data_IF_357245347206
#
_entry.id   IF_357245347206
#
_cell.length_a   1.000
_cell.length_b   1.000
_cell.length_c   1.000
_cell.angle_alpha   90.00
_cell.angle_beta   90.00
_cell.angle_gamma   90.00
#
_symmetry.space_group_name_H-M   'P 1'
#
loop_
_entity.id
_entity.type
_entity.pdbx_description
1 polymer ?
#
# COMPACT_ATOMS: atom_id res chain seq x y z
N UNK A 1 -0.20 -16.19 2.94
CA UNK A 1 1.18 -15.86 1.94
C UNK A 1 0.43 -14.52 1.16
N UNK A 2 -0.64 -13.87 1.24
CA UNK A 2 -0.46 -12.60 0.68
C UNK A 2 -0.46 -11.06 1.52
N UNK A 3 -0.82 -11.62 2.68
CA UNK A 3 -0.50 -10.54 3.94
C UNK A 3 1.35 -10.48 3.92
N UNK A 4 2.23 -11.74 3.57
CA UNK A 4 3.60 -11.71 3.66
C UNK A 4 4.29 -10.58 3.01
N UNK A 5 3.88 -10.85 1.54
CA UNK A 5 3.63 -10.54 0.20
C UNK A 5 3.66 -8.88 0.63
N UNK A 6 2.44 -8.51 0.96
CA UNK A 6 1.90 -7.53 1.37
C UNK A 6 3.01 -6.46 1.90
N UNK A 7 3.12 -6.87 3.32
CA UNK A 7 4.02 -6.54 3.96
C UNK A 7 5.16 -5.99 3.57
N UNK A 8 5.76 -6.84 2.59
CA UNK A 8 7.15 -6.26 1.54
C UNK A 8 7.12 -5.61 0.85
N UNK A 9 6.13 -5.27 0.05
CA UNK A 9 5.79 -4.19 -0.84
C UNK A 9 5.15 -2.65 -0.64
N UNK A 10 4.52 -2.91 1.16
CA UNK A 10 3.78 -2.00 1.81
C UNK A 10 5.40 -1.01 2.52
N UNK A 11 6.07 -2.33 2.72
CA UNK A 11 7.55 -2.00 3.61
C UNK A 11 8.90 -1.00 2.77
N UNK A 12 8.85 -1.92 1.29
CA UNK A 12 9.32 -0.91 0.78
C UNK A 12 9.11 0.10 0.09
N UNK A 13 8.03 0.58 0.04
CA UNK A 13 6.65 1.61 -0.39
C UNK A 13 7.94 3.16 0.87
N UNK A 14 7.33 2.64 2.14
CA UNK A 14 7.38 3.16 3.30
C UNK A 14 8.68 3.91 3.25
N UNK A 15 9.45 3.13 3.31
CA UNK A 15 11.24 3.21 3.10
C UNK A 15 11.23 4.34 2.28
N UNK A 16 10.80 4.00 0.85
CA UNK A 16 10.94 4.99 -0.43
C UNK A 16 10.27 6.71 0.14
N UNK A 17 9.03 6.57 0.73
CA UNK A 17 8.83 7.79 1.16
C UNK A 17 9.51 8.84 2.51
N UNK A 18 9.72 7.54 3.14
CA UNK A 18 11.01 8.20 4.59
C UNK A 18 12.00 8.96 3.65
N UNK A 19 12.48 8.26 2.96
CA UNK A 19 14.33 8.71 2.38
C UNK A 19 14.18 9.38 1.43
N UNK A 20 13.47 9.40 0.64
CA UNK A 20 13.28 10.04 -0.76
C UNK A 20 11.56 10.41 -1.21
N UNK A 21 10.89 11.28 -0.28
CA UNK A 21 9.57 11.65 -0.51
C UNK A 21 9.55 12.69 -1.79
N UNK A 22 10.40 13.60 -1.95
CA UNK A 22 10.60 13.99 -3.01
C UNK A 22 10.52 13.46 -4.37
N UNK A 23 11.20 12.53 -4.90
CA UNK A 23 11.43 11.31 -5.47
C UNK A 23 9.83 10.61 -6.75
N UNK A 24 9.23 10.30 -4.90
CA UNK A 24 8.17 9.57 -4.59
C UNK A 24 7.13 10.26 -6.11
N UNK A 25 6.99 11.86 -5.14
CA UNK A 25 5.90 12.83 -5.57
C UNK A 25 6.02 12.83 -6.99
N UNK A 26 7.42 13.17 -7.62
CA UNK A 26 7.77 13.45 -9.08
C UNK A 26 7.41 11.94 -9.86
N UNK A 27 7.41 10.75 -9.00
CA UNK A 27 7.17 9.32 -9.77
C UNK A 27 5.50 9.87 -9.86
N UNK A 28 4.58 10.27 -8.91
CA UNK A 28 3.19 10.38 -8.64
C UNK A 28 2.96 11.41 -10.10
N UNK A 29 3.78 12.20 -10.09
CA UNK A 29 3.41 13.43 -11.03
C UNK A 29 3.24 14.76 -10.52
N UNK A 30 3.04 14.48 -8.97
CA UNK A 30 2.78 15.77 -8.00
C UNK A 30 3.76 17.07 -7.86
N UNK A 31 3.69 18.11 -8.77
CA UNK A 31 4.57 19.32 -7.61
C UNK A 31 5.11 18.98 -6.14
N UNK A 32 6.58 18.84 -6.36
CA UNK A 32 7.01 19.12 -4.21
C UNK A 32 7.11 20.34 -3.97
N UNK A 33 6.58 19.93 -2.65
CA UNK A 33 6.90 20.99 -1.56
C UNK A 33 6.81 20.38 -0.24
N UNK A 34 7.83 21.34 0.55
CA UNK A 34 8.49 20.95 2.04
C UNK A 34 7.23 20.19 2.64
N UNK A 35 5.70 20.97 2.65
CA UNK A 35 4.86 20.40 3.56
C UNK A 35 4.31 18.89 3.11
N UNK A 36 4.28 18.97 1.74
CA UNK A 36 3.80 17.73 0.84
C UNK A 36 5.24 16.25 1.02
N UNK A 37 6.28 16.77 0.83
CA UNK A 37 7.32 15.85 1.61
C UNK A 37 7.42 15.23 3.02
N UNK A 38 6.63 16.02 3.89
CA UNK A 38 6.49 16.32 5.42
C UNK A 38 5.33 15.21 5.75
N UNK A 39 4.14 15.73 5.05
CA UNK A 39 2.90 14.72 4.56
C UNK A 39 3.53 13.08 4.35
N UNK A 40 3.96 13.14 3.72
CA UNK A 40 4.85 11.95 2.70
C UNK A 40 5.80 10.94 3.72
N UNK A 41 6.69 11.68 4.81
CA UNK A 41 6.95 10.63 5.40
C UNK A 41 6.47 10.44 6.66
N UNK A 42 5.24 11.21 7.02
CA UNK A 42 4.40 10.94 8.11
C UNK A 42 3.48 9.86 7.46
N UNK A 43 3.09 9.63 6.30
CA UNK A 43 2.33 8.21 5.57
C UNK A 43 3.20 7.13 5.68
N UNK A 44 4.67 7.79 5.28
CA UNK A 44 5.46 6.72 5.16
C UNK A 44 5.68 5.90 6.84
N UNK A 45 5.97 6.66 7.50
CA UNK A 45 5.98 5.37 8.99
C UNK A 45 4.96 5.05 10.01
N UNK A 46 3.23 5.35 9.13
CA UNK A 46 2.22 4.92 9.22
C UNK A 46 2.29 3.25 8.20
N UNK A 47 3.11 3.59 6.96
CA UNK A 47 3.05 1.92 6.28
C UNK A 47 3.85 1.37 7.16
N UNK A 48 5.33 1.77 7.86
CA UNK A 48 6.10 0.86 8.40
C UNK A 48 5.02 0.42 9.70
N UNK A 49 4.22 1.01 10.48
CA UNK A 49 3.33 0.31 11.47
C UNK A 49 2.86 -0.92 10.79
N UNK A 50 2.02 -0.59 9.71
CA UNK A 50 0.66 -1.22 9.01
C UNK A 50 2.37 -2.45 8.34
N UNK A 51 2.83 -2.52 7.94
CA UNK A 51 3.38 -3.42 7.30
C UNK A 51 4.05 -4.95 8.36
N UNK A 52 4.45 -3.72 9.60
CA UNK A 52 4.72 -4.54 10.55
C UNK A 52 3.24 -5.26 11.40
N UNK A 53 2.79 -4.93 11.35
CA UNK A 53 1.28 -5.53 11.81
C UNK A 53 0.54 -6.57 11.09
N UNK A 54 0.91 -6.50 9.71
CA UNK A 54 0.49 -7.22 8.81
C UNK A 54 1.79 -8.88 8.55
N UNK A 55 2.69 -8.53 8.80
CA UNK A 55 3.61 -9.36 8.59
C UNK A 55 3.38 -9.98 10.28
N UNK A 56 2.98 -9.67 11.53
CA UNK A 56 2.82 -10.03 12.54
C UNK A 56 1.73 -10.81 12.99
N UNK A 57 0.35 -10.37 12.38
CA UNK A 57 -1.28 -11.47 11.43
C UNK A 57 -0.43 -12.55 10.89
N UNK A 58 0.19 -12.67 10.11
CA UNK A 58 0.70 -13.58 9.14
C UNK A 58 1.56 -14.72 9.87
N UNK A 59 2.32 -14.19 10.51
CA UNK A 59 2.96 -15.44 10.97
C UNK A 59 2.96 -15.67 12.66
N UNK A 60 1.92 -15.08 13.36
CA UNK A 60 1.74 -15.04 14.20
C UNK A 60 0.26 -15.33 14.89
N UNK A 61 -0.52 -14.70 14.10
CA UNK A 61 -1.86 -14.63 14.14
C UNK A 61 -3.01 -16.30 13.76
N UNK A 62 -3.87 -15.87 14.82
CA UNK A 62 -4.48 -16.96 14.45
C UNK A 62 -5.51 -16.98 12.88
N UNK A 63 -6.10 -17.83 12.51
CA UNK A 63 -7.19 -18.28 11.26
C UNK A 63 -8.13 -17.26 11.10
N UNK A 64 -9.39 -16.93 12.40
CA UNK A 64 -9.57 -15.53 12.15
C UNK A 64 -9.12 -14.33 12.24
N UNK A 65 -8.22 -14.04 12.97
CA UNK A 65 -7.33 -12.67 12.57
C UNK A 65 -6.89 -12.64 11.58
N UNK A 66 -5.73 -13.70 10.51
CA UNK A 66 -6.22 -13.38 9.38
C UNK A 66 -6.94 -12.98 8.71
N UNK A 67 -7.94 -13.73 8.31
CA UNK A 67 -9.05 -14.01 7.64
C UNK A 67 -10.11 -12.18 7.64
N UNK A 68 -9.81 -11.81 8.92
CA UNK A 68 -10.27 -10.26 9.57
C UNK A 68 -9.32 -9.37 8.64
N UNK A 69 -7.81 -9.35 9.17
CA UNK A 69 -7.00 -8.75 8.45
C UNK A 69 -7.15 -8.39 6.87
N UNK A 70 -7.32 -10.12 6.38
CA UNK A 70 -7.75 -10.34 4.83
C UNK A 70 -8.64 -9.14 3.99
N UNK A 71 -9.82 -9.18 4.82
CA UNK A 71 -11.09 -8.28 4.38
C UNK A 71 -10.63 -6.88 4.55
N UNK A 72 -10.19 -6.33 5.51
CA UNK A 72 -9.52 -5.30 5.76
C UNK A 72 -8.62 -4.86 4.71
N UNK A 73 -7.87 -5.35 3.85
CA UNK A 73 -6.83 -5.30 3.26
C UNK A 73 -7.05 -5.26 1.91
N UNK A 74 -8.33 -5.95 1.52
CA UNK A 74 -8.62 -6.30 0.42
C UNK A 74 -9.56 -4.76 0.07
N UNK A 75 -10.38 -4.59 1.21
CA UNK A 75 -10.89 -2.56 0.44
C UNK A 75 -9.75 -2.05 0.62
N UNK A 76 -8.80 -1.61 2.01
CA UNK A 76 -7.85 -1.18 1.69
C UNK A 76 -7.00 -0.88 0.06
N UNK A 77 -6.89 -1.99 -0.24
CA UNK A 77 -5.74 -2.27 -1.57
C UNK A 77 -6.83 -1.96 -2.68
N UNK A 78 -8.14 -1.82 -2.87
CA UNK A 78 -8.66 -1.69 -3.80
C UNK A 78 -8.84 -0.09 -3.94
N UNK A 79 -8.95 0.87 -2.48
CA UNK A 79 -9.07 1.82 -2.43
C UNK A 79 -7.63 2.88 -2.88
N UNK A 80 -6.86 2.13 -2.43
CA UNK A 80 -5.34 2.51 -2.53
C UNK A 80 -5.65 2.88 -4.34
N UNK A 81 -5.95 1.55 -4.91
CA UNK A 81 -5.85 1.92 -6.15
C UNK A 81 -6.75 2.56 -7.02
N UNK A 82 -7.79 2.81 -6.13
CA UNK A 82 -8.63 3.89 -6.76
C UNK A 82 -8.25 5.19 -6.57
N UNK A 83 -7.86 5.60 -5.42
CA UNK A 83 -7.44 6.96 -5.22
C UNK A 83 -5.97 7.44 -5.76
N UNK A 84 -5.59 6.15 -6.59
CA UNK A 84 -3.93 6.69 -7.29
C UNK A 84 -4.64 7.27 -8.59
N UNK A 85 -5.40 6.24 -9.21
CA UNK A 85 -6.04 6.73 -10.29
C UNK A 85 -7.10 8.07 -10.24
N UNK A 86 -7.43 8.14 -9.20
CA UNK A 86 -8.28 10.18 -9.14
C UNK A 86 -7.25 10.50 -8.88
N UNK A 87 -6.16 10.85 -8.47
CA UNK A 87 -4.95 11.97 -7.81
C UNK A 87 -5.30 13.02 -8.66
N UNK A 88 -5.05 14.10 -7.96
CA UNK A 88 -5.44 15.51 -8.96
C UNK A 88 -3.92 15.85 -9.22
N UNK A 89 -3.39 15.31 -10.48
CA UNK A 89 -2.01 15.37 -11.57
C UNK A 89 -2.15 14.67 -12.60
N UNK A 90 -1.45 15.06 -13.25
CA UNK A 90 -1.38 14.09 -14.80
C UNK A 90 -1.10 12.67 -14.27
N UNK A 91 -1.78 11.45 -14.98
CA UNK A 91 -1.54 10.26 -14.77
C UNK A 91 0.07 9.89 -15.50
N UNK A 92 0.85 9.32 -14.62
CA UNK A 92 2.00 8.90 -14.93
C UNK A 92 2.31 7.44 -15.46
N UNK A 93 3.05 7.03 -15.64
CA UNK A 93 3.22 5.34 -15.92
C UNK A 93 3.31 4.82 -14.87
N UNK A 94 3.84 5.41 -13.27
CA UNK A 94 3.92 4.95 -12.24
C UNK A 94 2.79 4.88 -11.24
N UNK A 95 2.09 6.53 -11.61
CA UNK A 95 0.42 6.07 -10.99
C UNK A 95 -0.24 4.96 -11.66
N UNK A 96 -0.08 4.32 -12.52
CA UNK A 96 -1.00 3.51 -13.71
C UNK A 96 -0.01 2.28 -12.54
N UNK A 97 1.12 1.99 -12.76
CA UNK A 97 1.50 0.88 -12.38
C UNK A 97 0.98 0.62 -10.35
N UNK A 98 1.52 1.85 -10.01
CA UNK A 98 0.91 1.61 -8.40
C UNK A 98 -0.48 1.18 -8.10
N UNK A 99 -1.24 1.89 -9.20
CA UNK A 99 -2.64 1.43 -8.79
C UNK A 99 -2.95 0.02 -9.42
N UNK A 100 -2.18 -0.80 -10.33
CA UNK A 100 -2.60 -1.95 -10.67
C UNK A 100 -1.55 -2.78 -9.70
N UNK A 101 -0.66 -2.66 -8.92
CA UNK A 101 -0.18 -2.92 -7.73
C UNK A 101 -1.16 -3.55 -6.75
N UNK A 102 -2.23 -1.96 -6.00
CA UNK A 102 -3.29 -2.34 -4.87
C UNK A 102 -4.50 -3.01 -5.92
N UNK A 103 -4.85 -3.36 -6.86
CA UNK A 103 -5.74 -4.30 -7.69
C UNK A 103 -5.34 -5.31 -7.55
N UNK A 104 -3.99 -5.59 -7.33
CA UNK A 104 -3.44 -6.90 -7.97
C UNK A 104 -3.83 -7.34 -6.47
N UNK A 105 -3.53 -7.13 -5.34
CA UNK A 105 -3.86 -7.10 -4.37
C UNK A 105 -4.65 -7.48 -3.76
N UNK A 106 -5.63 -6.86 -3.68
CA UNK A 106 -7.06 -6.55 -3.46
C UNK A 106 -7.59 -8.14 -4.23
N UNK A 107 -7.62 -8.16 -5.80
CA UNK A 107 -8.06 -9.32 -6.29
C UNK A 107 -7.05 -10.57 -5.59
N UNK A 108 -6.05 -10.69 -5.58
CA UNK A 108 -5.13 -11.91 -4.33
C UNK A 108 -6.07 -12.04 -3.32
N UNK A 109 -6.69 -10.76 -2.16
CA UNK A 109 -7.38 -11.40 -1.03
C UNK A 109 -8.54 -12.30 -1.61
N UNK A 110 -9.47 -11.45 -2.35
CA UNK A 110 -10.67 -12.17 -2.97
C UNK A 110 -10.51 -13.27 -2.77
N UNK A 111 -9.46 -13.67 -4.15
CA UNK A 111 -9.38 -15.14 -4.83
C UNK A 111 -8.71 -16.01 -3.24
N UNK A 112 -7.66 -15.77 -2.32
CA UNK A 112 -7.58 -16.44 -1.03
C UNK A 112 -8.55 -16.43 -0.59
N UNK A 113 -10.18 -15.79 -0.26
CA UNK A 113 -10.97 -15.83 0.91
C UNK A 113 -11.80 -17.00 -0.16
N UNK A 114 -12.18 -16.96 -1.25
CA UNK A 114 -12.97 -17.86 -2.02
C UNK A 114 -12.37 -18.91 -2.25
N UNK A 115 -11.55 -19.03 -2.59
CA UNK A 115 -10.85 -20.33 -2.45
C UNK A 115 -10.60 -21.27 -1.07
N UNK A 116 -11.13 -20.74 -0.35
CA UNK A 116 -11.31 -21.50 1.03
C UNK A 116 -12.25 -22.18 1.18
#
# INVERSE_FOLDING_TARGET
MVLKTGSLIFGLSALLLLVAPAFFNELLGLATTPSLEWAMRMIGITLVALAGNMFSVASRGTDKSADFSGWVMLVSAFALGVLTLVIPAQLTWFSIGYALIGFAFSLAYLWAKISR
#
